data_IF_332524429957
#
_entry.id   IF_332524429957
#
_cell.length_a   1.000
_cell.length_b   1.000
_cell.length_c   1.000
_cell.angle_alpha   90.00
_cell.angle_beta   90.00
_cell.angle_gamma   90.00
#
_symmetry.space_group_name_H-M   'P 1'
#
loop_
_entity.id
_entity.type
_entity.pdbx_description
1 polymer ?
#
# COMPACT_ATOMS: atom_id res chain seq x y z
N UNK A 1 -8.47 2.97 -12.91
CA UNK A 1 -7.81 4.06 -12.52
C UNK A 1 -6.49 3.22 -12.30
N UNK A 2 -5.77 3.71 -12.98
CA UNK A 2 -4.95 3.04 -13.48
C UNK A 2 -3.36 3.35 -13.52
N UNK A 3 -3.07 4.44 -14.16
CA UNK A 3 -2.13 5.23 -14.45
C UNK A 3 -1.29 5.74 -13.18
N UNK A 4 -2.16 6.31 -12.04
CA UNK A 4 -1.84 7.25 -11.67
C UNK A 4 -1.76 5.78 -10.21
N UNK A 5 -1.98 4.64 -10.18
CA UNK A 5 -2.01 3.90 -9.11
C UNK A 5 -0.82 2.99 -9.56
N UNK A 6 -0.09 2.81 -10.92
CA UNK A 6 0.67 2.34 -11.14
C UNK A 6 0.61 0.41 -11.30
N UNK A 7 -0.50 0.30 -11.99
CA UNK A 7 -1.40 -1.25 -12.24
C UNK A 7 -0.39 -1.56 -13.40
N UNK A 8 0.39 -2.56 -13.29
CA UNK A 8 1.25 -2.70 -14.74
C UNK A 8 0.56 -4.21 -14.78
N UNK A 9 -0.69 -4.14 -15.23
CA UNK A 9 -1.07 -5.53 -14.96
C UNK A 9 -0.70 -6.60 -16.53
N UNK A 10 -0.39 -5.65 -17.45
CA UNK A 10 0.01 -6.35 -18.54
C UNK A 10 1.17 -7.46 -18.07
N UNK A 11 1.75 -6.67 -17.09
CA UNK A 11 3.26 -7.66 -16.76
C UNK A 11 3.11 -8.85 -16.06
N UNK A 12 1.86 -8.90 -15.53
CA UNK A 12 1.23 -9.84 -14.53
C UNK A 12 1.15 -11.66 -15.34
N UNK A 13 1.49 -11.65 -16.83
CA UNK A 13 0.72 -12.30 -17.61
C UNK A 13 -0.17 -13.59 -17.81
N UNK A 14 -0.11 -14.79 -17.06
CA UNK A 14 -0.69 -15.46 -16.49
C UNK A 14 -1.11 -15.93 -14.89
N UNK A 15 -0.09 -14.74 -14.21
CA UNK A 15 -0.42 -15.09 -13.03
C UNK A 15 -1.57 -13.92 -12.15
N UNK A 16 -2.38 -15.24 -11.80
CA UNK A 16 -3.72 -14.54 -11.04
C UNK A 16 -3.25 -13.52 -9.63
N UNK A 17 -4.23 -12.70 -9.84
CA UNK A 17 -4.02 -11.37 -8.78
C UNK A 17 -5.08 -11.38 -8.35
N UNK A 18 -5.09 -10.78 -7.01
CA UNK A 18 -6.24 -10.26 -6.33
C UNK A 18 -6.48 -8.89 -5.60
N UNK A 19 -7.58 -8.45 -4.93
CA UNK A 19 -7.81 -6.82 -4.98
C UNK A 19 -7.17 -5.83 -5.12
N UNK A 20 -7.17 -6.54 -6.68
CA UNK A 20 -7.16 -5.17 -7.84
C UNK A 20 -8.34 -4.72 -8.29
N UNK A 21 -8.49 -3.50 -8.07
CA UNK A 21 -9.91 -3.12 -9.01
C UNK A 21 -11.27 -3.62 -8.24
N UNK A 22 -11.04 -3.99 -6.82
CA UNK A 22 -11.72 -4.37 -5.55
C UNK A 22 -12.84 -3.38 -5.34
N UNK A 23 -12.64 -2.03 -5.58
CA UNK A 23 -13.54 -1.02 -4.99
C UNK A 23 -13.65 0.61 -6.16
N UNK A 24 -14.85 1.16 -6.22
CA UNK A 24 -15.27 1.70 -7.39
C UNK A 24 -14.63 3.13 -6.99
N UNK A 25 -13.90 4.20 -8.33
CA UNK A 25 -13.56 5.33 -7.17
C UNK A 25 -14.67 6.06 -6.70
N UNK A 26 -14.42 6.80 -5.55
CA UNK A 26 -15.31 7.45 -4.65
C UNK A 26 -15.41 6.42 -3.55
N UNK A 27 -14.94 5.29 -3.45
CA UNK A 27 -15.40 4.59 -2.36
C UNK A 27 -14.26 4.58 -1.20
N UNK A 28 -14.40 4.93 0.18
CA UNK A 28 -13.15 4.41 0.91
C UNK A 28 -12.92 3.17 1.17
N UNK A 29 -11.68 3.28 1.61
CA UNK A 29 -10.89 1.59 1.59
C UNK A 29 -10.05 1.65 2.93
N UNK A 30 -10.17 1.06 3.89
CA UNK A 30 -9.26 1.24 4.94
C UNK A 30 -8.67 -0.02 5.26
N UNK A 31 -8.04 -0.11 6.18
CA UNK A 31 -7.33 -1.05 6.64
C UNK A 31 -8.48 -2.62 7.22
N UNK A 32 -9.80 -2.24 7.39
CA UNK A 32 -10.47 -3.19 8.25
C UNK A 32 -10.95 -3.89 6.98
N UNK A 33 -10.84 -3.07 5.43
CA UNK A 33 -11.88 -3.74 4.71
C UNK A 33 -10.87 -4.79 4.02
N UNK A 34 -9.78 -4.23 4.14
CA UNK A 34 -7.95 -4.73 3.79
C UNK A 34 -8.39 -6.33 3.89
N UNK A 35 -8.36 -6.31 5.76
CA UNK A 35 -8.22 -7.07 6.24
C UNK A 35 -9.68 -8.31 5.64
N UNK A 36 -10.66 -7.63 5.59
CA UNK A 36 -11.04 -8.28 5.09
C UNK A 36 -11.44 -9.81 3.74
N UNK A 37 -10.85 -8.59 3.06
CA UNK A 37 -10.76 -8.76 1.47
C UNK A 37 -9.78 -10.06 1.29
N UNK A 38 -8.57 -9.68 2.16
CA UNK A 38 -7.47 -10.45 2.71
C UNK A 38 -7.95 -11.65 2.27
N UNK A 39 -8.53 -11.73 3.84
CA UNK A 39 -8.69 -13.55 4.47
C UNK A 39 -9.76 -13.95 3.10
N UNK A 40 -10.49 -13.67 2.55
CA UNK A 40 -11.06 -14.12 1.38
C UNK A 40 -10.34 -14.37 0.58
N UNK A 41 -9.58 -13.89 -0.11
CA UNK A 41 -8.67 -13.72 -1.00
C UNK A 41 -7.25 -15.10 -0.80
N UNK A 42 -6.95 -14.94 0.15
CA UNK A 42 -6.41 -16.19 1.36
C UNK A 42 -6.57 -17.27 1.22
N UNK A 43 -8.31 -17.62 1.67
CA UNK A 43 -8.92 -18.83 1.81
C UNK A 43 -9.25 -19.21 0.04
N UNK A 44 -9.67 -18.27 -0.50
CA UNK A 44 -9.72 -19.03 -1.87
C UNK A 44 -8.40 -19.11 -2.66
N UNK A 45 -7.54 -18.63 -2.48
CA UNK A 45 -5.91 -18.86 -2.71
C UNK A 45 -5.76 -20.28 -2.48
N UNK A 46 -5.97 -20.86 -1.19
CA UNK A 46 -5.80 -22.19 -0.43
C UNK A 46 -6.47 -23.14 -0.93
N UNK A 47 -7.61 -22.88 -0.66
CA UNK A 47 -9.14 -23.83 -1.20
C UNK A 47 -8.25 -24.63 -3.04
N UNK A 48 -7.82 -23.95 -4.12
CA UNK A 48 -7.23 -24.04 -5.08
C UNK A 48 -5.93 -25.06 -4.81
N UNK A 49 -5.50 -25.31 -3.42
CA UNK A 49 -3.81 -25.94 -3.25
C UNK A 49 -2.66 -24.85 -3.81
N UNK A 50 -3.14 -24.00 -4.66
CA UNK A 50 -2.06 -22.40 -4.80
C UNK A 50 -1.11 -21.65 -3.59
N UNK A 51 0.05 -21.28 -3.84
CA UNK A 51 0.75 -20.77 -2.68
C UNK A 51 0.47 -19.28 -2.96
N UNK A 52 0.11 -18.49 -1.83
CA UNK A 52 -0.70 -16.88 -1.40
C UNK A 52 0.85 -16.29 -1.67
N UNK A 53 1.03 -15.30 -2.31
CA UNK A 53 2.04 -14.44 -2.29
C UNK A 53 1.60 -12.46 -2.28
N UNK A 54 1.68 -12.00 -1.25
CA UNK A 54 1.43 -10.60 -0.90
C UNK A 54 2.67 -9.75 -1.20
N UNK A 55 2.14 -9.00 -2.47
CA UNK A 55 2.85 -8.59 -2.88
C UNK A 55 2.57 -7.10 -2.48
N UNK A 56 3.83 -5.67 -2.24
CA UNK A 56 3.79 -4.40 -2.49
C UNK A 56 3.14 -3.85 -0.99
N UNK A 57 2.62 -2.89 -1.02
CA UNK A 57 1.56 -2.17 0.30
C UNK A 57 2.80 -1.42 1.13
N UNK A 58 1.56 -0.69 1.89
CA UNK A 58 2.59 0.33 3.12
C UNK A 58 2.88 -0.51 4.10
N UNK A 59 3.80 -0.47 4.56
CA UNK A 59 3.95 -1.07 6.09
C UNK A 59 2.67 -1.38 7.16
N UNK A 60 1.74 -0.73 7.20
CA UNK A 60 0.85 -0.75 8.20
C UNK A 60 -0.14 -1.65 7.54
N UNK A 61 -0.82 -2.07 5.97
CA UNK A 61 -1.26 -3.16 5.56
C UNK A 61 -0.48 -4.67 5.83
N UNK A 62 0.54 -4.71 5.51
CA UNK A 62 1.44 -5.69 5.86
C UNK A 62 0.90 -6.50 7.05
N UNK A 63 1.17 -5.53 7.97
CA UNK A 63 1.38 -5.55 9.54
C UNK A 63 0.14 -5.70 9.93
N UNK A 64 -1.38 -5.35 9.43
CA UNK A 64 -2.67 -5.66 9.52
C UNK A 64 -2.99 -6.82 9.34
N UNK A 65 -2.01 -7.97 8.68
CA UNK A 65 -2.48 -9.32 8.01
C UNK A 65 -1.36 -10.23 8.44
N UNK A 66 -0.16 -10.17 8.54
CA UNK A 66 1.02 -10.55 8.92
C UNK A 66 1.30 -10.68 10.41
N UNK A 67 0.96 -9.81 11.23
CA UNK A 67 1.78 -9.50 12.31
C UNK A 67 -0.18 -9.37 13.41
N UNK A 68 0.16 -9.36 14.64
CA UNK A 68 -0.95 -9.50 15.72
C UNK A 68 -0.31 -7.69 15.65
N UNK A 69 -1.19 -6.62 14.98
CA UNK A 69 -1.02 -5.41 15.30
C UNK A 69 -2.03 -4.20 15.92
N UNK A 70 -1.12 -3.80 17.31
CA UNK A 70 -1.98 -3.42 18.02
C UNK A 70 -2.38 -2.22 17.38
N UNK A 71 -3.60 -1.44 17.48
CA UNK A 71 -3.59 -0.42 16.77
C UNK A 71 -3.98 0.96 18.32
N UNK A 72 -3.59 0.39 19.08
CA UNK A 72 -3.83 1.17 20.71
C UNK A 72 -2.22 1.79 20.41
N UNK A 73 -1.12 0.70 20.50
CA UNK A 73 0.06 1.41 20.87
C UNK A 73 0.56 1.75 19.56
N UNK A 74 0.38 1.79 18.32
CA UNK A 74 1.02 2.04 17.25
C UNK A 74 2.52 1.25 17.11
N UNK A 75 2.42 0.01 17.39
CA UNK A 75 4.00 -0.81 17.34
C UNK A 75 3.18 -1.93 16.82
N UNK A 76 3.47 -2.53 16.13
CA UNK A 76 4.19 -4.35 15.63
C UNK A 76 3.69 -5.18 16.91
N UNK A 77 3.17 -5.60 17.41
CA UNK A 77 3.51 -6.49 18.57
C UNK A 77 4.24 -7.60 18.21
N UNK A 78 5.62 -7.88 18.81
CA UNK A 78 6.71 -8.64 19.08
C UNK A 78 6.10 -9.77 19.20
N UNK A 79 5.63 -10.56 18.44
CA UNK A 79 5.37 -12.11 18.94
C UNK A 79 6.72 -12.61 19.86
N UNK A 80 5.97 -13.64 20.61
CA UNK A 80 4.72 -14.50 21.04
C UNK A 80 3.81 -14.06 22.37
N UNK A 81 2.93 -13.64 21.80
CA UNK A 81 1.33 -13.57 22.89
C UNK A 81 1.51 -15.15 24.02
N UNK A 82 2.36 -15.43 24.66
CA UNK A 82 1.36 -16.07 26.02
C UNK A 82 1.47 -14.87 27.28
N UNK A 83 -0.41 -14.78 27.17
CA UNK A 83 -0.68 -15.05 28.37
C UNK A 83 -0.73 -13.04 29.24
N UNK A 84 -1.33 -12.40 29.00
CA UNK A 84 -1.97 -11.84 30.15
C UNK A 84 -3.39 -11.57 30.41
N UNK A 85 -4.19 -11.94 31.80
CA UNK A 85 -5.58 -11.76 32.17
C UNK A 85 -5.53 -10.11 32.95
N UNK A 86 -6.56 -9.25 32.25
CA UNK A 86 -6.23 -8.29 32.77
C UNK A 86 -6.32 -7.01 32.34
N UNK A 87 -6.81 -6.79 31.19
CA UNK A 87 -7.16 -5.05 30.48
C UNK A 87 -8.41 -5.34 29.58
N UNK A 88 -9.16 -4.60 30.63
CA UNK A 88 -10.76 -4.50 29.54
C UNK A 88 -10.89 -3.57 28.45
N UNK A 89 -12.06 -3.94 27.51
CA UNK A 89 -12.71 -3.12 26.59
C UNK A 89 -12.02 -2.28 25.38
N UNK A 90 -11.45 -3.26 24.50
CA UNK A 90 -11.38 -2.78 23.34
C UNK A 90 -11.80 -4.15 22.43
N UNK A 91 -13.16 -4.83 23.37
CA UNK A 91 -13.98 -5.47 22.60
C UNK A 91 -14.16 -5.89 21.26
N UNK A 92 -13.87 -6.98 20.71
CA UNK A 92 -14.27 -6.90 19.17
C UNK A 92 -13.90 -6.85 18.20
N UNK A 93 -12.66 -6.39 18.03
CA UNK A 93 -11.80 -7.18 17.23
C UNK A 93 -10.93 -8.74 17.37
N UNK A 94 -12.32 -9.76 17.41
CA UNK A 94 -11.53 -11.20 17.33
C UNK A 94 -10.99 -11.23 15.91
N UNK A 95 -9.47 -11.57 15.69
CA UNK A 95 -9.71 -11.40 13.95
C UNK A 95 -10.06 -12.95 13.78
N UNK A 96 -11.16 -12.55 12.60
CA UNK A 96 -11.70 -13.83 11.81
C UNK A 96 -10.57 -15.11 11.78
N UNK A 97 -11.19 -16.22 12.27
CA UNK A 97 -10.18 -17.69 12.21
C UNK A 97 -8.94 -17.46 11.29
N UNK A 98 -7.91 -18.31 12.20
CA UNK A 98 -6.79 -18.13 11.01
C UNK A 98 -5.79 -17.17 10.53
N UNK A 99 -6.20 -15.80 10.96
CA UNK A 99 -4.71 -14.78 10.29
C UNK A 99 -4.07 -14.70 11.80
N UNK A 100 -3.99 -15.17 13.18
CA UNK A 100 -3.35 -14.96 14.07
C UNK A 100 -1.85 -16.15 13.61
N UNK A 101 -1.80 -16.88 13.36
CA UNK A 101 -0.94 -17.88 13.10
C UNK A 101 -0.29 -17.95 11.58
N UNK A 102 -0.25 -17.17 10.74
CA UNK A 102 0.41 -17.07 9.36
C UNK A 102 1.86 -16.70 9.51
N UNK A 103 2.34 -18.55 9.36
CA UNK A 103 3.56 -18.44 9.15
C UNK A 103 4.20 -17.84 7.68
N UNK A 104 4.49 -16.56 7.97
CA UNK A 104 4.96 -15.21 6.89
C UNK A 104 6.47 -15.42 6.99
N UNK A 105 6.87 -15.30 5.33
CA UNK A 105 8.35 -15.46 5.15
C UNK A 105 8.44 -14.50 4.20
N UNK A 106 9.07 -13.29 5.04
CA UNK A 106 9.10 -11.66 4.49
C UNK A 106 10.33 -11.81 3.77
N UNK A 107 9.95 -11.45 2.18
CA UNK A 107 11.33 -10.83 1.51
C UNK A 107 11.24 -9.56 0.76
N UNK A 108 12.03 -8.63 1.13
CA UNK A 108 12.77 -7.41 0.35
C UNK A 108 13.45 -7.18 -0.74
N UNK A 109 13.31 -6.28 -1.32
CA UNK A 109 13.97 -5.42 -2.51
C UNK A 109 14.75 -4.37 -1.92
N UNK A 110 16.22 -4.48 -2.23
CA UNK A 110 16.97 -3.63 -1.74
C UNK A 110 17.95 -3.03 -2.68
N UNK A 111 17.53 -1.24 -2.73
CA UNK A 111 18.73 -0.76 -3.83
C UNK A 111 19.25 0.75 -3.46
N UNK A 112 20.29 1.17 -3.22
CA UNK A 112 20.74 2.67 -2.91
C UNK A 112 19.61 3.00 -2.97
N UNK A 113 19.88 4.06 -2.16
CA UNK A 113 19.30 5.52 -1.88
C UNK A 113 19.06 6.70 -3.40
N UNK A 114 20.18 6.59 -4.32
CA UNK A 114 20.15 6.94 -5.45
C UNK A 114 19.44 6.58 -6.63
N UNK A 115 19.69 5.14 -6.75
CA UNK A 115 19.11 4.68 -7.94
C UNK A 115 17.34 4.28 -7.72
N UNK A 116 16.97 4.29 -6.24
CA UNK A 116 15.80 4.30 -5.66
C UNK A 116 15.70 6.06 -6.08
N UNK A 117 15.74 6.59 -6.06
CA UNK A 117 15.31 8.16 -6.27
C UNK A 117 15.10 8.57 -8.11
N UNK A 118 16.29 8.03 -8.71
CA UNK A 118 16.43 8.16 -10.35
C UNK A 118 15.51 7.05 -11.16
N UNK A 119 15.43 5.91 -10.17
CA UNK A 119 13.88 5.08 -10.78
C UNK A 119 12.87 6.03 -10.47
N UNK A 120 12.90 6.17 -9.33
CA UNK A 120 11.37 6.98 -8.50
C UNK A 120 11.19 8.24 -9.82
N UNK A 121 11.76 8.74 -10.15
CA UNK A 121 11.62 10.43 -10.92
C UNK A 121 11.64 9.74 -12.25
N UNK A 122 12.56 8.50 -12.88
CA UNK A 122 11.80 8.30 -14.15
C UNK A 122 9.98 8.12 -14.23
N UNK A 123 10.22 7.00 -13.68
CA UNK A 123 8.29 6.53 -13.21
C UNK A 123 7.55 7.47 -13.42
N UNK A 124 7.76 8.76 -12.68
CA UNK A 124 6.51 9.91 -12.31
C UNK A 124 6.87 10.41 -13.28
N UNK A 125 7.93 10.69 -14.60
CA UNK A 125 7.91 11.31 -15.67
C UNK A 125 7.71 10.75 -16.83
N UNK A 126 7.37 9.29 -16.75
CA UNK A 126 7.06 8.39 -17.88
C UNK A 126 5.21 8.28 -17.49
N UNK A 127 4.90 8.23 -16.06
CA UNK A 127 3.27 8.43 -16.35
C UNK A 127 2.29 9.50 -16.16
N UNK A 128 3.46 10.66 -15.98
CA UNK A 128 3.02 12.29 -16.28
C UNK A 128 2.89 11.97 -18.11
N UNK A 129 3.97 11.18 -18.47
CA UNK A 129 3.56 11.89 -20.63
C UNK A 129 2.68 10.84 -20.82
N UNK A 130 2.33 9.90 -19.78
CA UNK A 130 1.45 8.34 -20.52
C UNK A 130 -0.27 9.01 -20.34
N UNK A 131 -0.72 10.06 -19.65
CA UNK A 131 -2.17 10.49 -19.45
C UNK A 131 -2.38 10.43 -18.33
N UNK A 132 -1.44 10.22 -16.78
CA UNK A 132 -2.01 10.40 -15.64
C UNK A 132 -2.92 11.21 -15.42
N UNK A 133 -2.30 12.90 -16.13
CA UNK A 133 -3.01 14.05 -15.49
C UNK A 133 -4.83 13.85 -16.26
N UNK A 134 -4.65 13.09 -17.39
CA UNK A 134 -5.60 13.65 -18.52
C UNK A 134 -6.78 12.26 -18.00
N UNK A 135 -6.34 11.51 -17.24
CA UNK A 135 -7.09 10.47 -16.24
C UNK A 135 -7.85 10.75 -15.32
N UNK A 136 -7.14 11.45 -14.07
CA UNK A 136 -7.43 12.59 -13.41
C UNK A 136 -8.59 13.77 -14.03
N UNK A 137 -8.09 14.36 -15.01
CA UNK A 137 -9.09 15.50 -15.45
C UNK A 137 -10.63 14.50 -15.55
N UNK A 138 -10.44 13.54 -16.17
CA UNK A 138 -11.68 12.45 -16.41
C UNK A 138 -12.62 11.92 -15.42
N UNK A 139 -12.05 11.71 -14.31
CA UNK A 139 -12.41 11.71 -12.89
C UNK A 139 -13.22 13.01 -12.16
N UNK A 140 -12.43 14.11 -11.87
CA UNK A 140 -13.22 15.13 -12.16
C UNK A 140 -14.29 15.64 -12.88
N UNK A 141 -14.62 15.74 -14.31
CA UNK A 141 -15.52 15.52 -15.28
C UNK A 141 -16.38 14.61 -15.45
N UNK A 142 -16.38 13.89 -14.61
CA UNK A 142 -17.09 12.52 -14.31
C UNK A 142 -18.12 13.19 -12.30
N UNK A 143 -17.95 14.12 -12.31
CA UNK A 143 -18.21 14.66 -11.28
C UNK A 143 -17.60 14.27 -9.71
N UNK A 144 -16.68 13.13 -9.70
CA UNK A 144 -16.45 12.75 -8.10
C UNK A 144 -15.20 14.13 -7.44
N UNK A 145 -15.61 14.18 -6.28
CA UNK A 145 -15.06 15.35 -6.10
C UNK A 145 -13.90 15.39 -5.82
N UNK A 146 -13.11 16.95 -5.87
CA UNK A 146 -11.56 16.45 -5.56
C UNK A 146 -11.12 16.32 -4.26
N UNK A 147 -11.92 16.99 -3.46
CA UNK A 147 -11.48 16.48 -1.80
C UNK A 147 -11.44 14.72 -2.18
N UNK A 148 -11.79 13.63 -2.54
CA UNK A 148 -11.98 12.41 -2.75
C UNK A 148 -10.83 12.31 -3.50
N UNK A 149 -10.20 12.54 -4.48
CA UNK A 149 -9.09 12.18 -5.33
C UNK A 149 -8.25 12.63 -4.77
N UNK A 150 -8.02 14.14 -3.66
CA UNK A 150 -6.72 14.44 -2.54
C UNK A 150 -6.24 13.53 -1.90
N UNK A 151 -7.42 12.25 -1.39
CA UNK A 151 -7.40 11.47 -0.37
C UNK A 151 -6.54 10.51 -0.80
N UNK A 152 -6.68 9.83 -2.28
CA UNK A 152 -5.98 8.89 -2.91
C UNK A 152 -4.96 7.97 -2.79
N UNK A 153 -3.90 9.67 -2.93
CA UNK A 153 -2.78 9.22 -3.30
C UNK A 153 -1.59 10.02 -3.40
N UNK A 154 -0.78 10.47 -3.47
CA UNK A 154 0.43 11.24 -3.60
C UNK A 154 0.06 11.43 -5.12
N UNK A 155 0.54 10.86 -6.19
CA UNK A 155 -0.06 11.07 -7.53
C UNK A 155 -1.75 12.22 -7.64
N UNK A 156 -2.37 11.11 -7.40
CA UNK A 156 -3.80 12.08 -7.19
C UNK A 156 -4.33 13.21 -6.80
N UNK A 157 -3.46 13.39 -5.09
CA UNK A 157 -3.27 14.91 -4.66
C UNK A 157 -2.40 16.18 -5.78
N UNK A 158 -1.66 15.67 -5.75
CA UNK A 158 -1.16 16.83 -6.49
C UNK A 158 -1.29 17.21 -7.82
N UNK A 159 -1.65 16.50 -8.91
CA UNK A 159 -2.00 16.62 -9.85
C UNK A 159 -3.73 17.09 -9.75
N UNK A 160 -4.34 16.65 -8.70
CA UNK A 160 -5.94 17.44 -8.26
C UNK A 160 -5.64 18.84 -8.01
N UNK A 161 -4.83 18.69 -7.32
CA UNK A 161 -4.06 20.59 -7.00
C UNK A 161 -3.81 21.00 -8.14
N UNK A 162 -3.12 20.81 -8.98
CA UNK A 162 -2.60 21.40 -10.62
C UNK A 162 -3.91 21.38 -11.13
N UNK A 163 -4.86 20.81 -11.68
CA UNK A 163 -6.22 20.78 -12.09
C UNK A 163 -6.53 21.60 -11.52
N UNK A 164 -6.80 22.19 -10.24
CA UNK A 164 -7.55 23.49 -9.64
C UNK A 164 -6.77 24.38 -9.94
N UNK A 165 -5.72 24.66 -10.52
CA UNK A 165 -5.09 25.68 -10.90
C UNK A 165 -4.28 26.28 -9.45
N UNK A 166 -4.12 25.18 -7.93
CA UNK A 166 -3.51 26.15 -6.78
C UNK A 166 -2.01 25.60 -7.30
N UNK A 167 -1.22 25.12 -8.26
CA UNK A 167 0.23 25.15 -8.55
C UNK A 167 0.40 24.68 -10.45
N UNK A 168 1.87 25.59 -10.61
CA UNK A 168 2.19 25.14 -11.99
C UNK A 168 2.38 23.89 -12.29
N UNK A 169 2.31 23.34 -13.21
CA UNK A 169 3.10 22.27 -13.43
C UNK A 169 4.04 21.67 -13.03
N UNK A 170 5.69 22.17 -13.00
CA UNK A 170 7.02 22.16 -12.79
C UNK A 170 6.90 21.77 -11.16
N UNK A 171 6.04 23.13 -10.50
CA UNK A 171 6.13 22.80 -9.13
C UNK A 171 5.68 21.73 -8.73
N UNK A 172 4.46 21.11 -9.53
CA UNK A 172 3.50 19.98 -9.07
C UNK A 172 4.47 18.63 -9.07
N UNK A 173 5.24 19.04 -10.34
CA UNK A 173 6.46 17.58 -10.57
C UNK A 173 6.82 17.46 -9.21
N UNK A 174 7.57 18.65 -8.76
CA UNK A 174 8.64 19.12 -8.34
C UNK A 174 8.40 18.29 -6.68
N UNK A 175 7.11 18.79 -6.67
CA UNK A 175 7.00 18.38 -5.15
C UNK A 175 6.17 17.06 -5.18
N UNK A 176 5.57 16.23 -6.58
CA UNK A 176 4.99 15.56 -5.86
C UNK A 176 6.64 14.11 -5.73
N UNK A 177 7.56 14.97 -6.80
CA UNK A 177 8.91 13.58 -6.55
C UNK A 177 8.92 14.02 -4.99
N UNK A 178 9.92 15.28 -5.17
CA UNK A 178 9.72 14.42 -2.94
C UNK A 178 9.02 14.21 -2.27
N UNK A 179 7.74 14.49 -2.48
CA UNK A 179 6.91 13.23 -1.66
C UNK A 179 6.56 12.14 -1.66
N UNK A 180 7.07 11.76 -2.93
CA UNK A 180 7.25 10.11 -2.99
C UNK A 180 8.44 9.74 -2.41
N UNK A 181 9.58 10.56 -2.63
CA UNK A 181 11.31 10.55 -2.11
C UNK A 181 11.06 10.33 -0.34
N UNK A 182 9.77 11.24 0.16
CA UNK A 182 9.88 10.84 1.45
C UNK A 182 9.05 9.65 1.65
N UNK A 183 8.34 9.16 0.99
CA UNK A 183 7.17 8.16 1.24
C UNK A 183 8.22 6.89 1.14
N UNK A 184 8.61 6.87 0.03
CA UNK A 184 9.75 5.43 -0.11
C UNK A 184 10.68 5.49 1.15
N UNK A 185 11.43 6.36 1.36
CA UNK A 185 11.85 6.37 2.36
C UNK A 185 11.27 5.78 3.82
N UNK A 186 10.24 6.26 4.36
CA UNK A 186 9.36 6.45 5.40
C UNK A 186 8.84 4.66 5.49
N UNK A 187 8.73 4.30 4.07
CA UNK A 187 8.14 2.51 4.03
C UNK A 187 9.86 1.95 4.18
N UNK A 188 11.22 2.30 3.98
CA UNK A 188 12.15 1.82 4.28
C UNK A 188 12.07 1.57 5.56
N UNK A 189 12.02 2.80 6.71
CA UNK A 189 11.93 3.21 7.97
C UNK A 189 10.70 2.35 8.85
N UNK A 190 10.09 2.18 8.43
CA UNK A 190 9.03 1.05 8.52
C UNK A 190 9.51 -0.38 9.02
N UNK A 191 9.87 -0.94 7.58
CA UNK A 191 11.07 -2.39 7.17
C UNK A 191 11.81 -2.57 8.31
N UNK A 192 12.97 -1.83 8.92
CA UNK A 192 13.83 -1.69 9.65
C UNK A 192 13.07 -1.87 11.24
N UNK A 193 11.99 -0.87 11.17
CA UNK A 193 11.10 -0.76 12.03
C UNK A 193 10.35 -2.38 12.66
N UNK A 194 10.17 -3.25 11.37
CA UNK A 194 9.59 -4.69 11.81
C UNK A 194 10.74 -5.34 12.18
N UNK A 195 11.89 -5.04 11.43
CA UNK A 195 13.57 -5.81 11.78
C UNK A 195 14.18 -5.50 13.42
N UNK A 196 13.78 -4.61 13.93
CA UNK A 196 14.06 -4.57 15.43
C UNK A 196 12.85 -5.04 15.87
N UNK A 197 11.74 -5.26 15.80
CA UNK A 197 10.57 -5.72 16.54
C UNK A 197 10.63 -7.18 16.31
N UNK A 198 11.87 -7.74 15.60
CA UNK A 198 12.45 -9.85 15.40
C UNK A 198 11.63 -10.28 14.16
N UNK A 199 10.86 -9.38 13.39
CA UNK A 199 10.94 -9.75 12.00
C UNK A 199 12.00 -9.71 11.32
N UNK A 200 12.25 -11.43 10.68
CA UNK A 200 13.33 -11.66 9.47
C UNK A 200 12.85 -10.90 8.36
N UNK A 201 13.58 -10.19 7.96
CA UNK A 201 13.25 -9.71 6.28
C UNK A 201 14.63 -10.20 5.36
N UNK A 202 14.19 -11.08 4.26
CA UNK A 202 15.44 -11.22 3.37
C UNK A 202 15.58 -9.71 2.34
N UNK A 203 16.54 -9.81 2.36
CA UNK A 203 16.46 -8.81 1.47
C UNK A 203 17.35 -8.80 0.33
N UNK A 204 16.91 -9.03 -1.03
CA UNK A 204 17.31 -9.24 -2.51
C UNK A 204 18.09 -7.41 -2.77
N UNK A 205 19.04 -7.66 -3.60
CA UNK A 205 19.65 -6.71 -4.65
C UNK A 205 18.47 -6.62 -6.06
N UNK A 206 18.39 -5.62 -6.52
CA UNK A 206 17.54 -5.60 -7.65
C UNK A 206 17.85 -4.25 -8.82
#
# INVERSE_FOLDING_TARGET
MDIGTGKDLCEYGSVPYHLIDIAEPGTQYNVYRFQQDFARAMEDIRGRGAFPILCGGTGLYISAVTCSYDFLSKKPLSAPVTTYPGAVDLDLYEPNGDLAALRTYFIGTLVSREVRNERIDARLDTRLEEGMVDEIRALLKRGIPAQTLISYGLEYRFVTLYLLGQMDYATMRERLATAIHQFAKRQMTWFRGMERSGICIHWTEV
#
